data_IF_216385022840
#
_entry.id   IF_216385022840
#
_cell.length_a   1.000
_cell.length_b   1.000
_cell.length_c   1.000
_cell.angle_alpha   90.00
_cell.angle_beta   90.00
_cell.angle_gamma   90.00
#
_symmetry.space_group_name_H-M   'P 1'
#
loop_
_entity.id
_entity.type
_entity.pdbx_description
1 polymer ?
#
# COMPACT_ATOMS: atom_id res chain seq x y z
N UNK A 1 40.59 -12.52 -23.22
CA UNK A 1 40.00 -11.08 -22.60
C UNK A 1 40.47 -10.53 -23.95
N UNK A 2 41.57 -9.94 -24.75
CA UNK A 2 41.25 -9.45 -25.76
C UNK A 2 40.52 -9.55 -27.60
N UNK A 3 40.43 -10.73 -27.39
CA UNK A 3 39.56 -11.19 -28.62
C UNK A 3 38.46 -10.85 -28.14
N UNK A 4 37.54 -10.81 -27.45
CA UNK A 4 36.34 -10.26 -27.06
C UNK A 4 36.12 -9.35 -26.92
N UNK A 5 37.18 -8.08 -26.25
CA UNK A 5 36.59 -6.61 -26.40
C UNK A 5 36.89 -5.89 -28.27
N UNK A 6 37.72 -6.61 -29.15
CA UNK A 6 37.60 -6.54 -30.05
C UNK A 6 36.64 -7.23 -31.30
N UNK A 7 35.83 -8.24 -30.56
CA UNK A 7 34.45 -8.68 -31.48
C UNK A 7 33.80 -7.63 -31.15
N UNK A 8 33.83 -6.98 -29.76
CA UNK A 8 32.24 -6.12 -29.27
C UNK A 8 32.74 -4.44 -30.20
N UNK A 9 34.14 -4.71 -30.51
CA UNK A 9 34.35 -2.87 -31.16
C UNK A 9 34.13 -3.34 -32.39
N UNK A 10 34.03 -4.43 -33.22
CA UNK A 10 33.73 -4.90 -34.17
C UNK A 10 32.59 -4.62 -34.77
N UNK A 11 31.52 -4.80 -34.03
CA UNK A 11 29.95 -4.97 -34.10
C UNK A 11 29.11 -4.40 -32.81
N UNK A 12 29.62 -2.72 -32.61
CA UNK A 12 29.15 -2.15 -31.69
C UNK A 12 27.99 -1.97 -31.79
N UNK A 13 27.19 -1.91 -33.45
CA UNK A 13 25.77 -1.42 -33.38
C UNK A 13 25.16 -2.76 -33.15
N UNK A 14 25.45 -4.05 -33.22
CA UNK A 14 24.45 -5.05 -32.58
C UNK A 14 24.56 -4.95 -31.67
N UNK A 15 25.76 -5.05 -30.25
CA UNK A 15 26.19 -5.33 -29.43
C UNK A 15 24.95 -3.70 -28.38
N UNK A 16 24.95 -2.63 -29.05
CA UNK A 16 24.62 -1.32 -28.53
C UNK A 16 23.21 -1.49 -28.66
N UNK A 17 22.52 -2.48 -29.38
CA UNK A 17 20.80 -2.53 -29.98
C UNK A 17 20.51 -3.51 -28.18
N UNK A 18 21.43 -4.65 -28.19
CA UNK A 18 21.09 -5.63 -27.44
C UNK A 18 21.16 -5.23 -25.67
N UNK A 19 22.30 -3.95 -25.62
CA UNK A 19 22.49 -3.55 -24.20
C UNK A 19 21.25 -2.56 -24.25
N UNK A 20 21.20 -2.08 -25.15
CA UNK A 20 19.76 -0.84 -25.20
C UNK A 20 18.26 -1.61 -24.86
N UNK A 21 18.41 -2.20 -25.73
CA UNK A 21 16.99 -3.63 -25.42
C UNK A 21 17.27 -3.95 -23.81
N UNK A 22 17.97 -4.67 -23.69
CA UNK A 22 18.16 -5.18 -21.94
C UNK A 22 18.09 -3.90 -20.83
N UNK A 23 18.85 -2.84 -21.38
CA UNK A 23 18.67 -1.55 -20.38
C UNK A 23 17.26 -1.07 -20.19
N UNK A 24 16.45 -1.01 -21.09
CA UNK A 24 15.24 -0.37 -21.04
C UNK A 24 13.93 -1.49 -20.72
N UNK A 25 14.42 -2.31 -20.72
CA UNK A 25 13.80 -3.47 -20.18
C UNK A 25 13.94 -3.53 -18.29
N UNK A 26 15.49 -3.40 -18.36
CA UNK A 26 15.83 -3.43 -16.69
C UNK A 26 15.16 -2.04 -16.31
N UNK A 27 15.15 -0.78 -16.93
CA UNK A 27 14.35 0.46 -16.64
C UNK A 27 12.82 0.14 -15.78
N UNK A 28 12.30 -0.64 -17.14
CA UNK A 28 10.75 -0.40 -17.15
C UNK A 28 10.25 -1.66 -15.60
N UNK A 29 11.32 -2.95 -16.04
CA UNK A 29 10.86 -3.15 -14.21
C UNK A 29 11.04 -2.54 -12.87
N UNK A 30 12.40 -1.69 -13.24
CA UNK A 30 12.28 -0.84 -11.92
C UNK A 30 11.87 0.00 -11.37
N UNK A 31 10.79 0.37 -12.67
CA UNK A 31 10.27 2.05 -12.16
C UNK A 31 8.79 1.41 -11.85
N UNK A 32 8.30 0.10 -13.01
CA UNK A 32 7.23 -0.69 -12.38
C UNK A 32 6.92 -1.33 -11.09
N UNK A 33 8.19 -2.17 -10.30
CA UNK A 33 8.31 -1.94 -8.99
C UNK A 33 8.48 -0.94 -8.05
N UNK A 34 8.47 0.15 -8.19
CA UNK A 34 8.56 1.04 -7.60
C UNK A 34 7.34 1.89 -7.37
N UNK A 35 6.67 1.89 -8.66
CA UNK A 35 5.43 1.95 -8.95
C UNK A 35 4.32 1.12 -7.58
N UNK A 36 4.60 -0.48 -7.75
CA UNK A 36 4.07 -1.30 -7.20
C UNK A 36 4.32 -1.03 -5.35
N UNK A 37 5.65 -0.86 -5.05
CA UNK A 37 5.56 -0.89 -3.83
C UNK A 37 5.03 0.97 -3.24
N UNK A 38 4.91 1.87 -4.19
CA UNK A 38 4.40 2.77 -3.61
C UNK A 38 2.59 2.99 -3.72
N UNK A 39 2.22 2.52 -4.67
CA UNK A 39 0.47 1.98 -4.55
C UNK A 39 0.31 0.85 -3.31
N UNK A 40 0.97 0.27 -3.03
CA UNK A 40 1.17 -0.40 -1.87
C UNK A 40 1.33 0.53 -0.50
N UNK A 41 2.30 1.23 -0.23
CA UNK A 41 2.25 2.20 0.96
C UNK A 41 0.73 2.61 1.05
N UNK A 42 0.45 3.48 0.10
CA UNK A 42 -1.10 4.15 -0.11
C UNK A 42 -1.97 3.54 0.33
N UNK A 43 -2.55 2.67 0.45
CA UNK A 43 -3.21 0.98 0.66
C UNK A 43 -2.99 0.77 2.65
N UNK A 44 -1.75 0.41 2.57
CA UNK A 44 -1.81 -0.50 3.89
C UNK A 44 -0.44 0.88 5.21
N UNK A 45 -0.14 1.77 4.77
CA UNK A 45 1.22 2.05 5.97
C UNK A 45 0.58 3.07 7.11
N UNK A 46 -1.26 2.55 7.16
CA UNK A 46 -1.51 3.41 8.57
C UNK A 46 -1.47 1.90 9.32
N UNK A 47 -2.00 0.75 8.77
CA UNK A 47 -1.83 -0.44 9.18
C UNK A 47 -0.53 -0.95 9.45
N UNK A 48 0.37 -0.59 8.54
CA UNK A 48 1.87 -1.25 9.08
C UNK A 48 2.60 -0.12 9.94
N UNK A 49 1.70 1.04 10.12
CA UNK A 49 2.20 1.08 11.25
C UNK A 49 1.91 1.39 12.64
N UNK A 50 0.82 0.88 12.95
CA UNK A 50 0.06 0.31 13.94
C UNK A 50 0.48 -1.41 14.35
N UNK A 51 1.73 -1.97 13.22
CA UNK A 51 2.36 -3.00 13.30
C UNK A 51 1.54 -4.37 14.28
N UNK A 52 0.60 -4.57 14.12
CA UNK A 52 -0.25 -5.83 15.08
C UNK A 52 0.09 -6.95 14.31
N UNK A 53 0.25 -8.57 15.52
CA UNK A 53 0.68 -9.58 14.80
C UNK A 53 -0.55 -10.34 14.12
N UNK A 54 -1.65 -9.63 14.64
CA UNK A 54 -2.81 -10.62 14.15
C UNK A 54 -3.92 -9.44 14.42
N UNK A 55 -4.94 -9.11 13.09
CA UNK A 55 -6.27 -8.70 12.81
C UNK A 55 -7.45 -9.35 12.81
N UNK A 56 -8.12 -9.19 13.59
CA UNK A 56 -9.86 -10.70 13.84
C UNK A 56 -10.72 -9.41 13.79
N UNK A 57 -11.51 -10.26 12.16
CA UNK A 57 -12.39 -9.68 11.87
C UNK A 57 -13.57 -10.17 12.36
N UNK A 58 -14.80 -10.10 11.78
CA UNK A 58 -16.42 -10.45 12.73
C UNK A 58 -16.45 -11.76 12.07
N UNK A 59 -15.95 -12.34 10.65
CA UNK A 59 -16.11 -13.70 10.39
C UNK A 59 -14.45 -13.85 9.82
N UNK A 60 -13.55 -14.78 10.16
CA UNK A 60 -12.82 -14.97 9.76
C UNK A 60 -12.72 -15.28 7.93
N UNK A 61 -13.98 -16.09 7.81
CA UNK A 61 -14.06 -16.38 6.02
C UNK A 61 -14.05 -15.41 5.53
N UNK A 62 -14.58 -14.27 5.96
CA UNK A 62 -14.87 -12.91 4.97
C UNK A 62 -13.99 -11.76 5.54
N UNK A 63 -12.58 -11.62 5.13
CA UNK A 63 -11.68 -10.57 5.26
C UNK A 63 -12.28 -9.26 4.96
N UNK A 64 -12.93 -8.13 5.54
CA UNK A 64 -13.18 -7.02 5.14
C UNK A 64 -13.74 -5.83 6.05
N UNK A 65 -12.48 -4.99 5.67
CA UNK A 65 -12.50 -3.73 6.72
C UNK A 65 -14.09 -2.87 6.03
N UNK A 66 -14.80 -2.92 5.48
CA UNK A 66 -15.89 -2.43 4.95
C UNK A 66 -16.47 -3.13 5.69
N UNK A 67 -17.21 -3.97 5.36
CA UNK A 67 -18.56 -5.06 5.97
C UNK A 67 -18.20 -5.60 7.43
N UNK A 68 -17.04 -5.63 7.57
CA UNK A 68 -16.56 -6.38 9.28
C UNK A 68 -17.52 -4.63 10.65
N UNK A 69 -17.99 -5.55 11.65
CA UNK A 69 -17.97 -5.06 12.64
C UNK A 69 -17.51 -5.68 13.84
N UNK A 70 -17.13 -5.13 15.13
CA UNK A 70 -16.63 -5.74 16.33
C UNK A 70 -17.04 -5.37 17.10
N UNK A 71 -17.09 -5.69 18.42
CA UNK A 71 -17.49 -5.27 19.73
C UNK A 71 -16.04 -5.22 20.38
N UNK A 72 -15.82 -4.53 21.34
CA UNK A 72 -14.37 -4.48 22.06
C UNK A 72 -14.31 -5.68 22.55
N UNK A 73 -12.90 -6.54 22.99
CA UNK A 73 -12.69 -7.90 23.71
C UNK A 73 -11.60 -7.06 24.75
N UNK A 74 -11.36 -7.59 25.54
CA UNK A 74 -10.46 -8.23 26.67
C UNK A 74 -8.73 -8.33 25.89
N UNK A 75 -8.11 -7.75 26.29
CA UNK A 75 -7.11 -7.41 25.62
C UNK A 75 -6.91 -7.27 24.23
N UNK A 76 -7.88 -6.84 23.52
CA UNK A 76 -7.90 -6.41 21.91
C UNK A 76 -8.01 -5.18 22.14
N UNK A 77 -7.24 -4.20 21.13
CA UNK A 77 -7.42 -2.74 20.66
C UNK A 77 -8.62 -2.94 19.41
N UNK A 78 -9.88 -2.10 19.52
CA UNK A 78 -10.66 -2.26 18.43
C UNK A 78 -10.45 -0.89 17.37
N UNK A 79 -10.32 -1.30 16.05
CA UNK A 79 -10.10 -0.40 15.16
C UNK A 79 -11.39 0.15 14.26
N UNK A 80 -11.76 1.37 14.27
CA UNK A 80 -12.85 1.66 13.28
C UNK A 80 -12.00 2.17 12.18
N UNK A 81 -12.29 1.64 10.63
CA UNK A 81 -11.73 1.92 9.57
C UNK A 81 -12.91 2.17 8.51
N UNK A 82 -13.22 3.62 8.21
CA UNK A 82 -13.82 4.19 6.82
C UNK A 82 -12.74 5.23 6.11
N UNK A 83 -13.67 5.21 5.03
CA UNK A 83 -13.64 6.39 3.38
C UNK A 83 -14.36 7.17 3.59
N UNK A 84 -14.28 8.25 3.57
CA UNK A 84 -15.41 9.63 3.64
C UNK A 84 -14.71 10.52 3.31
N UNK A 85 -16.14 11.76 2.74
CA UNK A 85 -15.60 13.06 2.24
C UNK A 85 -15.47 14.13 3.63
N UNK A 86 -14.57 14.47 3.60
CA UNK A 86 -14.48 15.65 4.84
C UNK A 86 -14.25 17.06 4.66
N UNK A 87 -14.83 17.82 5.01
CA UNK A 87 -14.99 19.64 4.84
C UNK A 87 -13.96 19.80 5.66
N UNK A 88 -12.88 20.54 4.99
CA UNK A 88 -11.99 21.52 5.94
C UNK A 88 -12.29 22.71 6.27
N UNK A 89 -12.08 23.42 7.09
CA UNK A 89 -12.83 24.74 7.65
C UNK A 89 -12.59 25.93 6.53
N UNK A 90 -12.36 25.91 5.55
CA UNK A 90 -12.16 26.69 4.11
C UNK A 90 -13.40 26.21 3.28
N UNK A 91 -13.98 25.12 3.61
CA UNK A 91 -15.12 24.57 2.98
C UNK A 91 -14.31 24.00 1.49
N UNK A 92 -13.54 23.24 1.83
CA UNK A 92 -12.50 22.10 0.79
C UNK A 92 -13.23 20.93 1.08
N UNK A 93 -13.72 20.40 -0.12
CA UNK A 93 -14.01 18.65 0.08
C UNK A 93 -12.70 17.76 -0.22
N UNK A 94 -12.42 17.29 1.19
CA UNK A 94 -11.04 16.02 0.64
C UNK A 94 -11.67 14.79 1.09
N UNK A 95 -11.21 13.54 0.33
CA UNK A 95 -10.90 12.22 0.82
C UNK A 95 -10.40 12.17 2.09
N UNK A 96 -10.81 10.92 2.76
CA UNK A 96 -10.16 11.37 4.07
C UNK A 96 -10.40 9.10 4.60
N UNK A 97 -9.92 8.74 5.13
CA UNK A 97 -9.58 7.33 5.86
C UNK A 97 -9.79 7.97 7.28
N UNK A 98 -10.73 7.95 7.69
CA UNK A 98 -11.28 7.84 9.37
C UNK A 98 -10.78 6.56 9.82
N UNK A 99 -9.82 6.22 10.60
CA UNK A 99 -9.26 5.73 11.50
C UNK A 99 -9.81 5.65 12.96
N UNK A 100 -10.51 5.24 13.82
CA UNK A 100 -10.52 5.09 15.23
C UNK A 100 -9.89 3.93 15.86
N UNK A 101 -9.27 4.79 17.26
CA UNK A 101 -8.71 3.97 18.64
C UNK A 101 -9.12 4.49 19.37
N UNK A 102 -9.53 3.56 20.73
CA UNK A 102 -9.73 3.73 21.90
C UNK A 102 -8.90 5.24 22.43
N UNK A 103 -9.58 6.13 23.19
CA UNK A 103 -8.97 7.10 24.04
C UNK A 103 -8.01 6.68 24.78
N UNK A 104 -6.75 7.88 24.89
CA UNK A 104 -5.19 7.58 25.83
C UNK A 104 -4.39 6.31 24.44
N UNK A 105 -5.01 5.60 23.58
CA UNK A 105 -4.03 4.77 22.56
C UNK A 105 -2.80 6.10 21.64
N UNK A 106 -1.94 5.28 22.25
CA UNK A 106 -0.70 5.56 21.41
C UNK A 106 -0.78 5.44 19.71
N UNK A 107 -0.75 6.22 18.87
CA UNK A 107 -0.86 6.81 17.81
C UNK A 107 0.83 6.51 17.07
N UNK A 108 1.02 5.89 15.92
CA UNK A 108 2.38 6.23 14.77
C UNK A 108 2.83 7.48 15.16
N UNK A 109 3.88 7.71 15.86
CA UNK A 109 4.89 8.64 15.85
C UNK A 109 4.62 9.75 17.39
N UNK A 110 4.16 8.52 18.04
CA UNK A 110 4.16 8.31 19.79
C UNK A 110 3.10 9.69 20.38
N UNK A 111 2.03 9.63 19.91
CA UNK A 111 1.16 10.95 19.68
C UNK A 111 0.18 10.37 20.75
N UNK A 112 -0.65 10.47 22.16
CA UNK A 112 -1.26 10.10 22.62
C UNK A 112 -3.13 10.53 21.77
N UNK A 113 -4.21 9.63 21.33
CA UNK A 113 -4.89 9.91 20.87
C UNK A 113 -6.01 10.66 22.21
N UNK A 114 -6.53 11.65 21.60
CA UNK A 114 -7.85 12.56 22.81
C UNK A 114 -8.87 12.61 22.36
N UNK A 115 -9.62 13.44 22.32
CA UNK A 115 -11.06 14.14 22.35
C UNK A 115 -11.00 14.67 20.89
N UNK A 116 -9.69 14.88 20.49
CA UNK A 116 -9.67 15.82 18.99
C UNK A 116 -8.52 14.90 18.10
N UNK A 117 -8.66 15.06 17.00
CA UNK A 117 -8.47 14.50 15.90
C UNK A 117 -7.05 14.83 15.28
N UNK A 118 -6.19 13.27 15.57
CA UNK A 118 -4.64 13.29 14.51
C UNK A 118 -4.63 13.65 13.38
N UNK A 119 -4.25 14.15 12.76
CA UNK A 119 -3.96 14.14 11.23
C UNK A 119 -3.05 14.42 10.27
N UNK A 120 -3.45 13.65 9.14
CA UNK A 120 -2.02 13.23 8.39
C UNK A 120 -1.87 14.42 7.77
N UNK A 121 -0.27 15.08 7.58
CA UNK A 121 -0.02 16.19 6.64
C UNK A 121 -0.72 16.52 5.47
N UNK A 122 -0.92 15.23 4.70
CA UNK A 122 -1.34 15.21 3.33
C UNK A 122 -2.92 15.43 3.23
N UNK A 123 -3.32 15.79 4.45
CA UNK A 123 -4.80 16.26 4.98
C UNK A 123 -4.29 18.28 4.24
N UNK A 124 -3.85 18.37 4.63
CA UNK A 124 -3.13 20.37 4.57
C UNK A 124 -4.61 20.91 5.39
N UNK A 125 -4.43 20.10 6.64
CA UNK A 125 -5.43 20.87 7.67
C UNK A 125 -4.30 21.16 8.73
N UNK A 126 -4.76 22.02 9.32
CA UNK A 126 -3.66 23.29 10.45
C UNK A 126 -4.10 22.55 11.99
N UNK A 127 -3.73 22.61 12.99
CA UNK A 127 -3.67 22.39 14.47
C UNK A 127 -4.93 23.51 14.97
N UNK A 128 -5.91 23.22 15.47
CA UNK A 128 -7.05 23.43 16.03
C UNK A 128 -7.64 23.99 14.94
N UNK A 129 -7.87 23.69 13.45
CA UNK A 129 -8.64 23.47 12.70
C UNK A 129 -10.20 22.88 12.90
N UNK A 130 -10.87 22.85 12.61
CA UNK A 130 -12.58 22.03 12.61
C UNK A 130 -12.35 21.60 11.24
N UNK A 131 -12.79 20.05 11.29
CA UNK A 131 -13.00 19.56 10.02
C UNK A 131 -14.75 19.13 10.47
N UNK A 132 -15.22 18.56 9.20
CA UNK A 132 -16.62 18.57 9.25
C UNK A 132 -16.77 16.75 8.82
N UNK A 133 -17.19 15.68 8.95
CA UNK A 133 -16.91 14.17 8.28
C UNK A 133 -18.58 14.03 8.93
N UNK A 134 -19.36 13.60 8.01
CA UNK A 134 -20.59 13.54 7.23
C UNK A 134 -21.70 14.30 8.50
N UNK A 135 -21.49 15.62 8.75
CA UNK A 135 -22.21 16.47 9.46
C UNK A 135 -21.84 16.51 10.43
N UNK A 136 -20.70 15.82 11.13
CA UNK A 136 -20.15 15.55 12.51
C UNK A 136 -19.02 16.76 12.65
N UNK A 137 -18.32 17.43 13.95
CA UNK A 137 -17.56 18.34 13.74
C UNK A 137 -16.08 17.95 14.56
N UNK A 138 -15.51 17.79 14.25
CA UNK A 138 -14.34 17.51 15.11
C UNK A 138 -12.85 18.49 15.23
N UNK A 139 -12.37 19.03 16.23
CA UNK A 139 -11.13 19.85 15.88
C UNK A 139 -10.09 18.90 15.74
N UNK A 140 -9.28 19.12 14.88
CA UNK A 140 -7.84 18.62 14.66
C UNK A 140 -6.60 19.13 15.63
N UNK A 141 -6.59 18.15 16.74
CA UNK A 141 -5.50 18.40 18.03
C UNK A 141 -3.81 18.69 17.46
N UNK A 142 -3.13 17.84 17.02
CA UNK A 142 -2.51 17.04 16.41
C UNK A 142 -2.24 16.92 14.72
N UNK A 143 -0.79 17.23 13.97
CA UNK A 143 -0.66 16.67 12.98
C UNK A 143 0.41 15.53 13.17
N UNK A 144 0.17 14.23 12.68
CA UNK A 144 0.98 12.85 13.28
C UNK A 144 1.84 12.42 11.57
N UNK A 145 1.59 11.50 11.62
CA UNK A 145 2.55 10.76 10.70
C UNK A 145 2.03 10.65 9.39
N UNK A 146 2.59 11.07 8.25
CA UNK A 146 1.66 10.92 6.61
C UNK A 146 1.49 9.67 6.32
N UNK A 147 0.33 9.18 7.19
CA UNK A 147 -0.35 8.16 5.98
C UNK A 147 -1.21 7.42 5.47
N UNK A 148 -1.59 6.66 4.75
CA UNK A 148 -2.42 6.53 4.25
C UNK A 148 -3.53 4.85 4.43
N UNK A 149 -4.73 5.27 4.16
CA UNK A 149 -5.11 4.03 4.55
C UNK A 149 -6.42 3.33 3.09
N UNK A 150 -6.44 2.81 2.09
CA UNK A 150 -6.80 2.19 0.97
C UNK A 150 -6.91 3.85 -0.12
N UNK A 151 -5.79 4.50 -0.23
CA UNK A 151 -5.54 5.47 -0.67
C UNK A 151 -6.30 6.75 -0.59
N UNK A 152 -6.55 6.82 0.71
CA UNK A 152 -6.69 8.38 1.50
C UNK A 152 -5.57 8.50 2.85
N UNK A 153 -5.29 9.63 2.88
CA UNK A 153 -4.65 10.00 3.76
C UNK A 153 -5.64 9.75 5.18
N UNK A 154 -4.99 9.74 6.31
CA UNK A 154 -5.66 9.25 7.17
C UNK A 154 -5.68 10.45 8.12
N UNK A 155 -6.87 10.06 9.26
CA UNK A 155 -7.45 11.24 10.28
C UNK A 155 -7.98 10.27 11.07
N UNK A 156 -6.68 10.21 12.46
CA UNK A 156 -7.05 9.40 13.62
C UNK A 156 -8.15 10.16 14.34
N UNK A 157 -9.53 9.10 14.71
CA UNK A 157 -10.19 9.63 15.73
C UNK A 157 -10.51 9.12 16.80
N UNK A 158 -11.17 9.33 18.08
CA UNK A 158 -11.45 8.25 18.87
C UNK A 158 -12.65 7.91 18.70
N UNK A 159 -12.83 6.57 19.10
CA UNK A 159 -14.32 5.21 18.73
C UNK A 159 -15.26 6.23 19.17
N UNK A 160 -15.83 6.93 19.95
CA UNK A 160 -17.06 7.50 20.05
C UNK A 160 -17.15 8.49 18.89
N UNK A 161 -16.23 9.19 18.73
CA UNK A 161 -16.78 9.94 17.12
C UNK A 161 -16.74 9.19 15.86
N UNK A 162 -16.11 7.91 15.81
CA UNK A 162 -16.54 7.06 14.81
C UNK A 162 -17.81 6.63 14.56
N UNK A 163 -18.13 5.95 15.64
CA UNK A 163 -19.48 5.39 15.97
C UNK A 163 -20.59 6.04 15.80
N UNK A 164 -20.77 7.94 16.32
CA UNK A 164 -21.37 8.99 15.75
C UNK A 164 -21.39 8.93 14.32
N UNK A 165 -20.58 9.04 13.37
CA UNK A 165 -20.27 9.44 12.11
C UNK A 165 -20.81 8.31 11.75
N UNK A 166 -20.44 6.64 11.83
CA UNK A 166 -21.22 5.84 11.20
C UNK A 166 -22.32 5.61 11.59
N UNK A 167 -23.18 5.84 12.67
CA UNK A 167 -24.60 5.51 12.81
C UNK A 167 -24.17 4.14 13.54
N UNK A 168 -23.49 3.57 14.15
CA UNK A 168 -23.15 2.14 14.65
C UNK A 168 -23.19 2.18 16.41
N UNK A 169 -23.24 0.76 16.61
CA UNK A 169 -23.20 0.30 18.06
C UNK A 169 -21.62 -0.37 18.18
N UNK A 170 -20.85 -0.65 16.81
CA UNK A 170 -20.26 -1.46 17.05
C UNK A 170 -18.78 -0.62 17.36
N UNK A 171 -17.75 -1.15 17.88
CA UNK A 171 -16.66 -0.51 18.44
C UNK A 171 -15.21 -0.33 17.60
N UNK A 172 -15.48 -1.45 16.31
CA UNK A 172 -14.31 -0.79 15.42
C UNK A 172 -15.29 -1.70 14.17
N UNK A 173 -14.09 -1.92 12.60
CA UNK A 173 -14.39 -3.27 11.85
C UNK A 173 -13.40 -3.94 11.91
N UNK A 174 -12.33 -3.90 13.09
CA UNK A 174 -11.85 -5.32 13.15
C UNK A 174 -11.04 -4.71 14.65
N UNK A 175 -10.56 -5.92 15.39
CA UNK A 175 -9.99 -6.17 16.66
C UNK A 175 -8.33 -5.97 15.86
N UNK A 176 -7.10 -5.19 17.00
CA UNK A 176 -6.07 -5.45 16.82
C UNK A 176 -5.18 -6.03 17.94
N UNK A 177 -4.56 -6.92 17.65
CA UNK A 177 -3.69 -7.72 18.94
C UNK A 177 -2.17 -7.64 18.55
N UNK A 178 -0.88 -7.57 19.75
CA UNK A 178 0.04 -7.70 19.69
C UNK A 178 0.45 -9.31 19.81
N UNK A 179 -0.43 -10.20 19.77
CA UNK A 179 -0.03 -11.47 19.73
C UNK A 179 -1.04 -12.21 18.70
N UNK A 180 -0.34 -13.52 18.30
CA UNK A 180 -1.64 -14.39 17.43
C UNK A 180 -2.94 -14.88 18.69
N UNK A 181 -4.00 -14.40 18.05
CA UNK A 181 -5.17 -15.07 18.65
C UNK A 181 -5.80 -16.00 17.70
N UNK A 182 -6.99 -16.90 18.24
CA UNK A 182 -7.61 -17.87 17.60
C UNK A 182 -8.69 -16.82 16.82
N UNK A 183 -8.74 -17.24 15.36
CA UNK A 183 -9.48 -16.66 14.66
C UNK A 183 -8.93 -15.33 14.41
N UNK A 184 -7.86 -14.97 14.39
CA UNK A 184 -7.00 -13.65 13.84
C UNK A 184 -6.28 -14.19 12.92
N UNK A 185 -6.26 -12.96 11.77
CA UNK A 185 -5.18 -13.16 10.58
C UNK A 185 -4.09 -12.33 11.05
N UNK A 186 -2.87 -12.82 10.23
CA UNK A 186 -1.93 -11.84 10.48
C UNK A 186 -2.04 -10.68 9.33
N UNK A 187 -1.37 -9.79 10.18
CA UNK A 187 -1.62 -8.18 8.85
C UNK A 187 -1.37 -8.25 8.19
N UNK A 188 -0.38 -8.94 7.37
CA UNK A 188 -0.19 -9.10 5.77
C UNK A 188 -1.51 -9.44 4.99
N UNK A 189 -2.39 -10.66 5.54
CA UNK A 189 -2.96 -11.38 5.17
C UNK A 189 -4.77 -10.30 5.16
N UNK A 190 -4.73 -9.41 6.42
CA UNK A 190 -5.80 -8.77 6.35
C UNK A 190 -5.70 -7.41 5.35
N UNK A 191 -4.50 -7.47 4.41
CA UNK A 191 -4.54 -6.17 3.52
C UNK A 191 -5.26 -7.17 2.33
N UNK A 192 -5.92 -8.12 2.08
CA UNK A 192 -6.73 -8.48 1.37
C UNK A 192 -8.74 -7.73 1.40
N UNK A 193 -8.75 -7.72 2.74
CA UNK A 193 -9.89 -6.97 2.67
C UNK A 193 -10.05 -5.32 3.14
N UNK A 194 -8.94 -5.01 2.41
CA UNK A 194 -8.97 -3.44 1.44
C UNK A 194 -9.32 -3.48 0.47
N UNK A 195 -10.55 -2.22 0.43
CA UNK A 195 -10.83 -2.25 -1.09
C UNK A 195 -9.81 -1.66 -2.04
N UNK A 196 -10.59 -2.80 -3.21
CA UNK A 196 -9.51 -2.68 -4.52
C UNK A 196 -7.94 -3.13 -4.31
N UNK A 197 -7.30 -3.58 -2.84
CA UNK A 197 -5.69 -4.12 -3.03
C UNK A 197 -5.49 -5.35 -3.39
N UNK A 198 -6.92 -5.97 -3.44
CA UNK A 198 -6.22 -7.58 -3.71
C UNK A 198 -6.72 -7.71 -5.91
N UNK A 199 -6.99 -6.46 -6.38
CA UNK A 199 -7.32 -6.47 -7.80
C UNK A 199 -6.11 -5.70 -8.02
N UNK A 200 -5.82 -4.69 -7.42
CA UNK A 200 -4.23 -3.45 -7.83
C UNK A 200 -3.06 -4.58 -7.93
N UNK A 201 -3.00 -5.53 -6.84
CA UNK A 201 -1.96 -6.37 -6.68
C UNK A 201 -2.18 -7.49 -7.30
N UNK A 202 -2.76 -8.26 -7.66
CA UNK A 202 -3.08 -8.80 -8.78
C UNK A 202 -3.24 -8.55 -10.29
N UNK A 203 -3.32 -7.55 -10.41
CA UNK A 203 -2.82 -6.56 -11.88
C UNK A 203 -1.92 -6.47 -11.97
N UNK A 204 -0.74 -5.76 -11.34
CA UNK A 204 0.58 -5.23 -11.05
C UNK A 204 1.50 -6.69 -10.66
N UNK A 205 0.83 -7.83 -10.37
CA UNK A 205 1.69 -9.07 -10.12
C UNK A 205 1.83 -9.54 -11.48
N UNK A 206 0.49 -9.58 -12.06
CA UNK A 206 0.35 -10.07 -13.67
C UNK A 206 1.42 -9.50 -14.48
N UNK A 207 0.86 -7.92 -14.60
CA UNK A 207 2.06 -7.08 -15.30
C UNK A 207 3.30 -7.58 -15.31
N UNK A 208 3.77 -7.27 -13.94
CA UNK A 208 5.56 -7.91 -13.68
C UNK A 208 5.83 -9.12 -14.19
N UNK A 209 4.82 -10.12 -14.42
CA UNK A 209 5.10 -11.66 -14.87
C UNK A 209 5.00 -11.69 -16.00
N UNK A 210 4.35 -10.91 -17.13
CA UNK A 210 4.70 -10.90 -18.25
C UNK A 210 6.03 -9.94 -18.81
N UNK A 211 6.37 -8.81 -17.97
CA UNK A 211 7.33 -8.29 -18.22
C UNK A 211 8.93 -9.20 -18.41
N UNK A 212 8.58 -10.01 -17.03
CA UNK A 212 9.79 -10.98 -17.44
C UNK A 212 10.05 -12.33 -18.04
N UNK A 213 8.89 -12.29 -18.93
CA UNK A 213 8.62 -13.08 -19.62
C UNK A 213 9.08 -12.65 -21.29
N UNK A 214 8.74 -11.53 -21.35
CA UNK A 214 9.13 -10.84 -22.64
C UNK A 214 10.45 -10.39 -22.65
N UNK A 215 11.21 -10.08 -21.24
CA UNK A 215 12.91 -10.11 -21.15
C UNK A 215 13.35 -11.66 -20.89
N UNK A 216 12.90 -12.46 -20.60
CA UNK A 216 13.46 -13.80 -21.28
C UNK A 216 13.78 -14.22 -22.67
N UNK A 217 12.41 -14.15 -23.07
CA UNK A 217 11.87 -14.09 -24.62
C UNK A 217 12.80 -13.29 -25.65
N UNK A 218 13.16 -12.37 -25.40
CA UNK A 218 14.21 -11.21 -25.97
C UNK A 218 15.58 -11.63 -26.12
N UNK A 219 16.04 -12.13 -24.67
CA UNK A 219 17.20 -12.35 -24.40
C UNK A 219 17.67 -14.00 -25.32
N UNK A 220 16.52 -14.81 -25.23
CA UNK A 220 16.97 -16.00 -25.49
C UNK A 220 16.82 -15.70 -27.21
N UNK A 221 16.08 -15.06 -27.43
CA UNK A 221 16.40 -14.83 -29.11
C UNK A 221 17.36 -13.74 -29.40
N UNK A 222 17.79 -12.73 -28.84
CA UNK A 222 19.39 -12.57 -29.46
C UNK A 222 20.39 -13.45 -29.05
N UNK A 223 20.92 -14.39 -27.68
CA UNK A 223 21.06 -15.35 -27.80
C UNK A 223 21.32 -16.58 -28.97
N UNK A 224 20.03 -16.56 -29.52
CA UNK A 224 19.79 -18.10 -30.51
C UNK A 224 20.26 -17.42 -32.12
N UNK A 225 19.86 -15.91 -32.51
CA UNK A 225 20.51 -15.13 -33.31
C UNK A 225 21.85 -14.89 -33.42
N UNK A 226 22.60 -15.14 -31.98
CA UNK A 226 24.22 -14.40 -31.85
C UNK A 226 24.62 -16.08 -31.91
N UNK A 227 24.02 -17.42 -31.57
CA UNK A 227 24.79 -18.86 -31.74
C UNK A 227 25.05 -18.67 -33.53
N UNK A 228 23.56 -18.72 -33.91
CA UNK A 228 23.35 -19.23 -35.29
C UNK A 228 24.61 -18.53 -36.44
N UNK A 229 24.45 -17.02 -36.05
CA UNK A 229 25.27 -16.55 -36.96
C UNK A 229 26.86 -16.94 -36.44
N UNK A 230 27.37 -17.16 -35.46
CA UNK A 230 28.97 -18.12 -35.06
C UNK A 230 29.15 -19.24 -35.70
N UNK A 231 27.97 -20.52 -35.82
CA UNK A 231 28.12 -21.53 -36.54
C UNK A 231 28.44 -21.24 -37.43
N UNK A 232 27.48 -20.33 -38.46
CA UNK A 232 28.29 -20.02 -40.09
C UNK A 232 29.38 -19.90 -40.23
N UNK A 233 30.32 -19.07 -39.31
CA UNK A 233 31.38 -18.57 -39.13
C UNK A 233 32.44 -20.04 -38.99
N UNK A 234 32.38 -20.88 -38.01
CA UNK A 234 32.80 -22.04 -38.05
C UNK A 234 32.90 -23.01 -39.00
N UNK A 235 31.76 -22.79 -39.70
CA UNK A 235 31.51 -24.05 -40.67
C UNK A 235 32.51 -23.53 -42.00
N UNK A 236 33.58 -22.75 -41.95
CA UNK A 236 33.72 -22.11 -43.20
C UNK A 236 35.58 -22.42 -43.05
N UNK A 237 36.11 -22.60 -41.83
CA UNK A 237 36.99 -22.96 -41.49
C UNK A 237 37.09 -24.58 -41.62
#
# INVERSE_FOLDING_TARGET
>A
MFVGIREITSARGRFGLIAGTVALITLLVVVLTGLTAGLGKQNTSALEALDPQSVVFQDPEDISFTTSRVEARDGLTPLGASQMLMTKGNGEDAAVAILSLPKGTELPGGQQLSDEAVAAPSLEVGEGETVTVAGNDITVGAIGEDLAFSHSPVLWVPTDFWKEVMHTDADGTVLLSDHEVDGGVPLKESFSGLPAYSSEQGSLKLIQGFLYAIAALVIVAFLTVWTMQRTRDLAIL
#
